data_IF_849484980258
#
_entry.id   IF_849484980258
#
_cell.length_a   1.000
_cell.length_b   1.000
_cell.length_c   1.000
_cell.angle_alpha   90.00
_cell.angle_beta   90.00
_cell.angle_gamma   90.00
#
_symmetry.space_group_name_H-M   'P 1'
#
loop_
_entity.id
_entity.type
_entity.pdbx_description
1 polymer ?
#
# COMPACT_ATOMS: atom_id res chain seq x y z
N UNK A 1 -12.17 2.93 30.55
CA UNK A 1 -11.23 2.76 29.62
C UNK A 1 -12.11 2.60 28.51
N UNK A 2 -11.56 3.43 27.57
CA UNK A 2 -12.68 3.22 26.22
C UNK A 2 -12.03 2.23 25.66
N UNK A 3 -12.11 1.04 25.43
CA UNK A 3 -11.32 0.05 24.47
C UNK A 3 -11.11 0.20 23.13
N UNK A 4 -10.20 0.61 22.48
CA UNK A 4 -9.86 0.63 20.96
C UNK A 4 -11.19 -0.49 19.98
N UNK A 5 -12.17 0.39 19.41
CA UNK A 5 -13.26 -0.75 19.01
C UNK A 5 -13.13 -1.86 18.13
N UNK A 6 -11.96 -1.94 17.25
CA UNK A 6 -11.33 -2.64 16.29
C UNK A 6 -10.88 -3.74 17.05
N UNK A 7 -10.04 -3.53 18.14
CA UNK A 7 -9.02 -4.24 18.55
C UNK A 7 -9.29 -5.93 18.59
N UNK A 8 -10.60 -6.48 18.49
CA UNK A 8 -10.74 -8.13 18.16
C UNK A 8 -10.49 -8.31 16.65
N UNK A 9 -11.22 -7.37 16.20
CA UNK A 9 -10.95 -7.70 14.79
C UNK A 9 -9.39 -7.28 14.34
N UNK A 10 -8.58 -6.42 14.67
CA UNK A 10 -7.19 -6.94 14.38
C UNK A 10 -6.59 -7.97 14.07
N UNK A 11 -6.77 -8.63 15.23
CA UNK A 11 -6.61 -10.19 15.63
C UNK A 11 -6.78 -11.11 14.56
N UNK A 12 -7.72 -10.31 14.02
CA UNK A 12 -8.40 -11.39 12.81
C UNK A 12 -7.36 -10.91 11.15
N UNK A 13 -7.20 -9.39 10.85
CA UNK A 13 -6.90 -8.97 9.55
C UNK A 13 -5.46 -8.93 9.89
N UNK A 14 -4.48 -8.98 11.11
CA UNK A 14 -3.27 -8.55 10.95
C UNK A 14 -2.50 -9.68 10.27
N UNK A 15 -3.08 -11.37 10.31
CA UNK A 15 -2.04 -12.15 9.77
C UNK A 15 -1.93 -11.78 8.29
N UNK A 16 -3.10 -11.24 7.62
CA UNK A 16 -3.24 -10.63 6.11
C UNK A 16 -1.58 -10.25 5.80
N UNK A 17 -1.57 -8.63 6.65
CA UNK A 17 0.10 -8.02 6.31
C UNK A 17 1.05 -9.04 6.87
N UNK A 18 0.96 -9.91 7.29
CA UNK A 18 2.09 -10.66 7.74
C UNK A 18 2.17 -11.62 6.64
N UNK A 19 1.28 -12.31 6.43
CA UNK A 19 1.79 -13.10 5.01
C UNK A 19 1.65 -12.44 3.61
N UNK A 20 1.16 -11.66 3.87
CA UNK A 20 1.62 -10.68 2.52
C UNK A 20 2.87 -10.39 2.27
N UNK A 21 3.73 -9.99 3.29
CA UNK A 21 4.84 -9.88 3.54
C UNK A 21 6.17 -10.92 2.75
N UNK A 22 5.46 -12.30 3.78
CA UNK A 22 6.19 -13.52 3.18
C UNK A 22 6.15 -14.03 1.78
N UNK A 23 4.99 -13.63 1.06
CA UNK A 23 4.54 -14.06 -0.16
C UNK A 23 4.83 -13.84 -1.31
N UNK A 24 5.35 -12.15 -1.12
CA UNK A 24 5.48 -11.34 -2.10
C UNK A 24 6.40 -10.11 -2.12
N UNK A 25 7.20 -10.16 -3.00
CA UNK A 25 8.22 -8.97 -3.05
C UNK A 25 7.87 -7.97 -3.76
N UNK A 26 7.59 -6.83 -3.32
CA UNK A 26 7.53 -5.39 -3.88
C UNK A 26 8.14 -4.98 -4.89
N UNK A 27 7.71 -4.17 -6.06
CA UNK A 27 9.04 -3.89 -6.75
C UNK A 27 9.48 -2.71 -6.04
N UNK A 28 9.55 -1.44 -7.05
CA UNK A 28 10.00 -0.31 -6.65
C UNK A 28 9.11 1.17 -6.70
N UNK A 29 8.14 0.22 -7.00
CA UNK A 29 6.95 1.89 -7.31
C UNK A 29 5.91 1.43 -6.14
N UNK A 30 6.03 2.04 -5.20
CA UNK A 30 5.10 1.68 -3.96
C UNK A 30 3.53 2.78 -3.78
N UNK A 31 2.97 2.84 -4.31
CA UNK A 31 2.19 4.09 -3.47
C UNK A 31 1.24 3.96 -2.50
N UNK A 32 1.40 4.93 -1.58
CA UNK A 32 0.55 4.80 -0.39
C UNK A 32 -0.99 6.16 -0.50
N UNK A 33 -2.19 5.67 -0.19
CA UNK A 33 -2.65 6.18 -0.86
C UNK A 33 -4.34 5.71 0.25
N UNK A 34 -5.46 6.22 0.10
CA UNK A 34 -6.83 5.64 1.21
C UNK A 34 -7.64 4.56 0.14
N UNK A 35 -8.00 4.04 0.67
CA UNK A 35 -9.06 2.91 0.57
C UNK A 35 -10.44 3.15 1.22
N UNK A 36 -11.78 3.25 0.83
CA UNK A 36 -12.91 3.09 1.02
C UNK A 36 -13.61 1.66 1.24
N UNK A 37 -14.26 2.06 2.79
CA UNK A 37 -15.24 0.31 3.42
C UNK A 37 -16.34 1.40 2.94
N UNK A 38 -17.55 1.17 2.02
CA UNK A 38 -19.10 1.80 2.25
C UNK A 38 -19.77 1.14 3.43
N UNK A 39 -20.18 2.43 4.33
CA UNK A 39 -21.07 1.92 5.40
C UNK A 39 -22.21 2.81 5.90
N UNK A 40 -23.19 2.49 5.83
CA UNK A 40 -24.54 3.39 6.10
C UNK A 40 -24.83 3.01 7.49
N UNK A 41 -24.33 2.31 8.20
CA UNK A 41 -25.22 2.18 9.43
C UNK A 41 -24.67 3.06 10.58
N UNK A 42 -24.91 2.85 11.93
CA UNK A 42 -24.13 4.00 12.85
C UNK A 42 -22.78 3.34 13.19
N UNK A 43 -22.23 4.14 13.30
CA UNK A 43 -20.36 2.97 13.71
C UNK A 43 -19.61 4.77 14.09
N UNK A 44 -18.61 5.18 15.17
CA UNK A 44 -18.22 6.47 15.34
C UNK A 44 -16.71 6.71 14.52
N UNK A 45 -16.04 4.76 13.89
CA UNK A 45 -15.45 5.13 12.73
C UNK A 45 -15.35 5.31 11.34
N UNK A 46 -16.95 5.87 11.18
CA UNK A 46 -16.99 6.58 10.04
C UNK A 46 -17.09 7.62 9.55
N UNK A 47 -15.99 8.17 8.56
CA UNK A 47 -15.44 9.40 8.08
C UNK A 47 -16.49 9.73 7.18
N UNK A 48 -16.32 11.18 7.08
CA UNK A 48 -17.57 11.77 6.06
C UNK A 48 -16.06 12.59 4.90
N UNK A 49 -16.04 11.63 3.58
CA UNK A 49 -15.31 12.52 3.10
C UNK A 49 -15.93 12.91 1.35
N UNK A 50 -16.47 14.00 0.96
CA UNK A 50 -17.01 14.37 0.10
C UNK A 50 -16.82 14.56 -1.45
N UNK A 51 -15.89 14.13 -1.33
CA UNK A 51 -14.83 14.17 -3.12
C UNK A 51 -14.42 12.68 -3.14
N UNK A 52 -14.51 11.71 -2.46
CA UNK A 52 -15.13 10.30 -3.08
C UNK A 52 -16.24 10.28 -3.21
N UNK A 53 -16.39 8.96 -4.06
CA UNK A 53 -17.83 8.33 -4.51
C UNK A 53 -18.16 7.82 -3.63
N UNK A 54 -17.80 7.08 -2.50
CA UNK A 54 -17.92 6.91 -1.55
C UNK A 54 -18.31 7.51 0.10
N UNK A 55 -18.75 8.55 0.06
CA UNK A 55 -18.87 9.48 1.02
C UNK A 55 -18.81 9.39 2.00
N UNK A 56 -19.68 8.49 2.88
CA UNK A 56 -19.86 7.92 4.35
C UNK A 56 -19.06 6.53 4.49
N UNK A 57 -18.22 6.48 4.85
CA UNK A 57 -17.14 4.85 4.90
C UNK A 57 -16.41 5.08 6.12
N UNK A 58 -15.66 3.72 6.20
CA UNK A 58 -14.58 3.52 6.88
C UNK A 58 -13.23 3.63 6.12
N UNK A 59 -12.01 4.29 6.55
CA UNK A 59 -11.27 4.85 5.87
C UNK A 59 -9.69 4.00 6.31
N UNK A 60 -9.33 3.08 5.49
CA UNK A 60 -8.44 2.53 5.54
C UNK A 60 -6.81 2.94 4.82
N UNK A 61 -6.10 3.42 5.14
CA UNK A 61 -4.53 3.82 4.27
C UNK A 61 -4.43 2.32 3.85
N UNK A 62 -3.45 2.28 2.80
CA UNK A 62 -2.75 1.76 1.93
C UNK A 62 -1.26 0.98 1.29
N UNK A 63 -0.68 0.79 1.27
CA UNK A 63 0.80 0.71 1.06
C UNK A 63 0.30 -0.59 0.16
N UNK A 64 0.53 -0.59 -1.37
CA UNK A 64 0.54 -0.86 -2.52
C UNK A 64 2.04 -0.90 -3.48
N UNK A 65 1.78 -2.56 -4.40
CA UNK A 65 2.91 -2.27 -5.22
C UNK A 65 2.65 -1.62 -6.61
N UNK A 66 3.45 -1.70 -7.55
CA UNK A 66 2.91 -1.13 -8.97
C UNK A 66 1.74 -2.65 -9.47
N UNK A 67 1.99 -3.32 -9.31
CA UNK A 67 0.62 -4.45 -9.32
C UNK A 67 -0.50 -4.41 -8.95
N UNK A 68 -0.32 -3.53 -8.16
CA UNK A 68 -1.72 -3.60 -7.22
C UNK A 68 -2.02 -3.67 -5.85
N UNK A 69 -0.84 -4.72 -5.85
CA UNK A 69 -0.81 -5.77 -4.66
C UNK A 69 -0.93 -4.70 -2.93
N UNK A 70 -1.62 -4.82 -2.20
CA UNK A 70 -1.50 -3.91 -1.25
C UNK A 70 -0.71 -5.31 -0.21
N UNK A 71 0.51 -4.25 0.16
CA UNK A 71 1.49 -4.81 1.03
C UNK A 71 0.98 -4.79 2.24
N UNK A 72 0.67 -3.45 2.72
CA UNK A 72 0.78 -2.96 3.68
C UNK A 72 -1.00 -2.42 4.51
N UNK A 73 -1.90 -2.11 5.08
CA UNK A 73 -2.42 -1.25 5.41
C UNK A 73 -2.87 -0.93 6.76
N UNK A 74 -3.51 0.20 7.04
CA UNK A 74 -4.14 0.53 8.53
C UNK A 74 -5.06 1.46 8.19
N UNK A 75 -6.09 0.46 9.47
CA UNK A 75 -7.82 1.42 9.34
C UNK A 75 -7.74 2.40 10.36
N UNK A 76 -8.28 3.40 9.91
CA UNK A 76 -8.37 5.11 10.51
C UNK A 76 -9.27 5.15 11.21
N UNK A 77 -8.87 4.55 12.65
CA UNK A 77 -9.98 4.92 13.95
C UNK A 77 -10.02 6.27 14.56
N UNK A 78 -9.32 7.58 13.77
CA UNK A 78 -9.60 8.75 14.29
C UNK A 78 -9.29 8.92 15.87
N UNK A 79 -8.47 8.40 16.29
CA UNK A 79 -7.77 8.30 18.48
C UNK A 79 -6.72 7.52 17.74
N UNK A 80 -5.84 7.61 18.63
CA UNK A 80 -4.69 6.81 18.81
C UNK A 80 -4.36 6.78 20.49
N UNK A 81 -5.35 5.46 20.75
CA UNK A 81 -5.24 5.35 22.49
C UNK A 81 -6.14 5.97 23.36
N UNK A 82 -6.13 7.07 23.95
CA UNK A 82 -6.75 8.10 24.54
C UNK A 82 -6.80 9.62 23.94
N UNK A 83 -5.58 10.14 22.98
CA UNK A 83 -5.06 11.23 22.77
C UNK A 83 -5.81 11.19 20.78
N UNK A 84 -6.41 12.78 20.90
CA UNK A 84 -5.97 13.28 19.42
C UNK A 84 -5.26 12.84 18.72
N UNK A 85 -5.24 12.40 17.50
CA UNK A 85 -3.75 12.05 16.65
C UNK A 85 -3.46 13.24 16.38
N UNK A 86 -2.25 13.03 16.89
CA UNK A 86 -1.36 14.21 16.08
C UNK A 86 -0.22 13.91 15.25
N UNK A 87 0.56 15.00 13.72
CA UNK A 87 1.06 14.01 12.62
C UNK A 87 0.69 12.86 11.76
N UNK A 88 -0.95 12.31 12.04
CA UNK A 88 -1.27 11.78 11.07
C UNK A 88 -0.22 11.26 10.02
N UNK A 89 0.02 11.97 9.49
CA UNK A 89 0.70 12.15 7.93
C UNK A 89 1.61 11.48 8.00
N UNK A 90 2.56 11.41 8.75
CA UNK A 90 3.88 11.32 9.11
C UNK A 90 4.01 9.88 9.60
N UNK A 91 3.04 9.92 10.77
CA UNK A 91 2.83 8.47 11.52
C UNK A 91 2.57 7.14 10.67
N UNK A 92 1.25 7.77 9.66
CA UNK A 92 0.77 6.64 8.79
C UNK A 92 1.86 6.53 7.74
N UNK A 93 2.77 6.95 7.05
CA UNK A 93 3.83 6.92 6.24
C UNK A 93 4.91 5.91 6.92
N UNK A 94 5.27 6.42 8.15
CA UNK A 94 6.31 5.50 8.85
C UNK A 94 6.35 3.96 9.16
N UNK A 95 5.05 4.19 9.26
CA UNK A 95 3.94 3.07 9.91
C UNK A 95 4.08 2.26 8.53
N UNK A 96 3.89 2.48 7.75
CA UNK A 96 3.30 1.58 6.62
C UNK A 96 4.17 1.26 5.44
N UNK A 97 5.40 2.28 5.43
CA UNK A 97 7.02 2.07 5.55
C UNK A 97 8.08 1.36 5.66
N UNK A 98 7.85 1.24 7.04
CA UNK A 98 9.07 0.65 8.33
C UNK A 98 9.79 -0.96 7.70
N UNK A 99 9.07 -1.53 6.85
CA UNK A 99 10.18 -2.65 6.05
C UNK A 99 10.72 -2.28 5.12
N UNK A 100 10.22 -0.91 4.73
CA UNK A 100 11.19 -0.47 2.86
C UNK A 100 12.34 0.27 3.24
N UNK A 101 12.46 0.58 4.90
CA UNK A 101 14.07 1.43 5.43
C UNK A 101 15.07 0.44 5.02
N UNK A 102 16.45 1.02 3.86
CA UNK A 102 17.11 0.85 3.67
C UNK A 102 17.24 -0.08 1.88
N UNK A 103 15.87 -0.14 1.68
CA UNK A 103 15.40 -0.74 0.34
C UNK A 103 16.03 0.02 -0.89
N UNK A 104 15.91 1.65 -0.44
CA UNK A 104 16.18 2.17 -2.16
C UNK A 104 14.84 2.30 -2.32
N UNK A 105 13.66 1.98 -2.35
CA UNK A 105 12.05 2.05 -2.61
C UNK A 105 11.51 3.33 -3.01
N UNK A 106 10.78 3.23 -4.39
CA UNK A 106 10.04 4.87 -4.24
C UNK A 106 8.74 4.74 -4.32
N UNK A 107 8.60 5.47 -3.04
CA UNK A 107 6.93 5.40 -2.72
C UNK A 107 6.43 6.85 -3.12
N UNK A 108 4.67 6.96 -3.35
CA UNK A 108 4.31 7.77 -4.08
C UNK A 108 3.21 8.33 -2.59
N UNK A 109 2.57 9.30 -2.43
CA UNK A 109 2.51 9.85 -1.15
C UNK A 109 1.35 11.37 -1.58
N UNK A 110 0.51 10.91 -2.15
CA UNK A 110 -0.42 12.38 -2.75
C UNK A 110 -1.00 13.35 -1.09
N UNK A 111 -1.13 12.97 -0.24
CA UNK A 111 -1.65 13.03 0.87
C UNK A 111 -1.03 13.95 2.19
N UNK A 112 -0.16 13.31 2.51
CA UNK A 112 0.62 13.57 3.46
C UNK A 112 2.30 14.25 2.87
N UNK A 113 2.33 14.66 1.48
CA UNK A 113 3.36 15.01 1.15
C UNK A 113 4.24 16.03 1.70
N UNK A 114 5.39 16.39 2.71
CA UNK A 114 5.88 17.59 3.19
C UNK A 114 7.16 17.81 3.10
N UNK A 115 7.83 18.96 3.32
CA UNK A 115 9.44 18.98 3.04
C UNK A 115 10.10 18.28 4.43
N UNK A 116 9.11 18.32 6.12
CA UNK A 116 10.25 17.60 6.92
C UNK A 116 9.89 15.95 6.79
N UNK A 117 8.64 15.60 5.74
CA UNK A 117 8.66 13.89 6.00
C UNK A 117 9.56 13.62 4.49
N UNK A 118 9.52 14.01 3.67
CA UNK A 118 10.62 13.95 2.54
C UNK A 118 12.40 14.22 3.09
N UNK A 119 12.74 14.45 4.33
CA UNK A 119 13.86 15.02 4.47
C UNK A 119 13.81 13.37 5.53
N UNK A 120 12.97 13.31 6.28
CA UNK A 120 13.08 11.79 7.04
C UNK A 120 13.12 10.81 6.31
N UNK A 121 12.37 10.48 5.47
CA UNK A 121 12.62 9.39 4.67
C UNK A 121 13.79 9.01 3.67
N UNK A 122 14.34 10.18 3.45
CA UNK A 122 15.78 10.76 2.39
C UNK A 122 16.70 9.27 3.49
N UNK A 123 16.85 10.17 5.07
CA UNK A 123 17.46 9.79 5.86
C UNK A 123 17.26 8.20 6.13
N UNK A 124 16.17 7.34 5.92
CA UNK A 124 15.99 6.53 6.10
C UNK A 124 16.24 5.70 4.83
N UNK A 125 16.74 5.97 4.15
CA UNK A 125 16.88 5.48 2.49
C UNK A 125 15.72 5.14 1.26
N UNK A 126 14.93 5.74 1.61
CA UNK A 126 13.07 6.39 0.69
C UNK A 126 13.12 7.03 0.19
N UNK A 127 12.61 6.92 -1.26
CA UNK A 127 12.57 7.99 -2.19
C UNK A 127 11.32 7.92 -2.21
N UNK A 128 10.59 8.95 -2.03
CA UNK A 128 9.20 9.41 -2.27
C UNK A 128 9.17 10.70 -2.81
N UNK A 129 7.92 10.57 -3.76
CA UNK A 129 7.26 11.76 -4.64
C UNK A 129 5.64 11.86 -4.29
N UNK A 130 5.62 12.69 -4.40
CA UNK A 130 3.90 13.22 -4.40
C UNK A 130 3.31 14.61 -4.95
N UNK A 131 2.06 14.59 -4.56
CA UNK A 131 1.45 16.03 -4.81
C UNK A 131 1.62 16.97 -3.22
N UNK A 132 1.78 17.99 -3.57
CA UNK A 132 1.52 19.01 -1.63
C UNK A 132 0.87 19.95 -2.36
N UNK A 133 0.15 20.72 -1.06
CA UNK A 133 -0.67 21.25 -1.44
C UNK A 133 0.19 23.09 -1.24
N UNK A 134 -0.62 24.01 -1.89
CA UNK A 134 -0.16 25.39 -1.71
C UNK A 134 0.17 25.83 -0.45
N UNK A 135 0.70 26.44 0.02
CA UNK A 135 0.79 27.34 1.35
C UNK A 135 1.15 26.22 2.53
N UNK A 136 1.61 24.81 2.25
CA UNK A 136 2.39 24.21 3.22
C UNK A 136 3.88 24.76 4.01
N UNK A 137 4.08 24.84 5.31
CA UNK A 137 5.24 25.23 5.13
C UNK A 137 6.71 24.52 4.70
N UNK A 138 7.70 25.48 4.57
CA UNK A 138 9.00 25.22 4.04
C UNK A 138 8.99 24.93 2.30
N UNK A 139 7.71 25.49 1.73
CA UNK A 139 7.72 25.55 0.16
C UNK A 139 8.54 26.98 0.10
N UNK A 140 8.98 26.87 -1.77
CA UNK A 140 9.34 28.18 -2.22
C UNK A 140 8.07 29.33 -2.11
N UNK A 141 8.51 30.49 -1.78
CA UNK A 141 7.63 31.30 -1.44
C UNK A 141 7.12 32.32 -3.10
N UNK A 142 8.16 32.25 -3.26
CA UNK A 142 8.24 33.41 -4.76
C UNK A 142 8.09 32.60 -6.07
N UNK A 143 6.48 31.89 -6.08
CA UNK A 143 6.26 31.20 -7.36
C UNK A 143 5.50 32.26 -8.24
N UNK A 144 5.61 32.06 -9.25
CA UNK A 144 4.84 32.86 -10.13
C UNK A 144 3.05 32.58 -10.51
N UNK A 145 2.53 33.75 -10.23
CA UNK A 145 1.03 34.10 -9.77
C UNK A 145 0.39 32.09 -11.19
N UNK A 146 -0.60 31.89 -10.28
CA UNK A 146 -1.14 30.83 -11.38
C UNK A 146 -2.19 31.57 -11.93
N UNK A 147 -2.45 32.53 -12.48
CA UNK A 147 -2.86 33.65 -13.60
C UNK A 147 -1.88 33.52 -14.70
N UNK A 148 -0.68 34.02 -14.39
CA UNK A 148 0.59 34.56 -15.13
C UNK A 148 1.59 33.21 -15.94
N UNK A 149 0.88 32.19 -15.46
CA UNK A 149 1.28 30.70 -15.68
C UNK A 149 0.15 30.24 -17.28
N UNK A 150 1.24 30.01 -18.22
CA UNK A 150 0.01 29.06 -19.09
C UNK A 150 0.20 27.52 -19.30
N UNK A 151 -1.01 27.22 -19.57
CA UNK A 151 -1.15 25.58 -19.81
C UNK A 151 0.05 24.80 -20.23
N UNK A 152 0.12 23.15 -19.51
CA UNK A 152 2.00 22.96 -19.63
C UNK A 152 2.77 23.78 -19.23
N UNK A 153 2.95 24.94 -18.54
CA UNK A 153 4.16 25.32 -18.27
C UNK A 153 4.27 25.19 -16.54
N UNK A 154 5.49 24.91 -16.29
CA UNK A 154 6.61 24.26 -14.96
C UNK A 154 7.38 25.43 -14.94
N UNK A 155 7.60 25.35 -13.41
CA UNK A 155 8.50 26.00 -12.98
C UNK A 155 8.84 25.15 -11.62
N UNK A 156 10.27 24.91 -11.67
CA UNK A 156 11.33 23.89 -10.18
C UNK A 156 12.26 24.56 -9.73
N UNK A 157 12.01 23.99 -8.55
CA UNK A 157 13.35 24.74 -7.08
C UNK A 157 14.39 23.17 -7.17
N UNK A 158 15.24 23.28 -6.92
CA UNK A 158 15.78 22.08 -5.35
C UNK A 158 16.82 23.00 -4.64
N UNK A 159 16.25 22.38 -3.08
CA UNK A 159 16.97 22.94 -1.76
C UNK A 159 18.31 22.65 -1.89
N UNK A 160 18.59 23.12 -0.48
CA UNK A 160 20.02 22.88 -0.55
C UNK A 160 20.18 21.00 -0.07
N UNK A 161 19.12 20.85 0.37
CA UNK A 161 19.23 19.54 1.03
C UNK A 161 18.83 18.37 -0.15
N UNK A 162 18.77 18.87 -1.11
CA UNK A 162 18.82 17.54 -2.12
C UNK A 162 16.97 17.51 -2.31
N UNK A 163 16.42 18.20 -2.31
CA UNK A 163 14.70 18.32 -2.24
C UNK A 163 14.18 18.70 -3.61
N UNK A 164 13.26 18.21 -4.70
CA UNK A 164 13.05 18.79 -5.77
C UNK A 164 11.48 19.35 -5.66
N UNK A 165 11.30 20.44 -5.62
CA UNK A 165 9.88 20.96 -5.92
C UNK A 165 9.45 21.44 -7.14
N UNK A 166 8.09 20.91 -7.71
CA UNK A 166 7.85 21.20 -9.26
C UNK A 166 6.38 22.01 -9.00
N UNK A 167 6.44 23.24 -9.39
CA UNK A 167 5.03 23.33 -10.41
C UNK A 167 4.50 23.45 -11.26
N UNK A 168 3.43 22.80 -11.41
CA UNK A 168 2.81 22.32 -13.15
C UNK A 168 1.64 23.12 -13.14
N UNK A 169 1.25 23.64 -14.22
CA UNK A 169 -0.07 23.77 -14.93
C UNK A 169 -0.92 23.19 -16.01
N UNK A 170 -1.83 22.39 -15.18
CA UNK A 170 -2.48 21.91 -16.12
C UNK A 170 -4.17 23.04 -16.13
N UNK A 171 -5.04 22.57 -16.06
CA UNK A 171 -6.90 23.42 -15.49
C UNK A 171 -6.35 24.20 -14.42
N UNK A 172 -5.57 23.78 -13.31
CA UNK A 172 -5.33 24.14 -12.26
C UNK A 172 -3.75 24.11 -11.73
N UNK A 173 -2.95 24.72 -11.30
CA UNK A 173 -1.67 24.90 -10.66
C UNK A 173 -1.47 23.77 -9.79
N UNK A 174 -0.57 22.80 -9.91
CA UNK A 174 -0.51 21.48 -9.23
C UNK A 174 1.06 21.43 -8.89
N UNK A 175 1.27 21.64 -7.24
CA UNK A 175 2.99 21.29 -6.93
C UNK A 175 3.24 19.75 -6.45
N UNK A 176 4.06 19.08 -7.19
CA UNK A 176 4.98 18.14 -6.25
C UNK A 176 6.27 18.50 -5.98
N UNK A 177 6.21 17.77 -4.81
CA UNK A 177 7.56 17.54 -4.21
C UNK A 177 8.08 16.42 -4.44
N UNK A 178 9.66 16.03 -4.27
CA UNK A 178 10.10 15.13 -4.06
C UNK A 178 11.45 14.63 -3.72
N UNK A 179 12.31 13.89 -2.92
CA UNK A 179 13.56 13.84 -2.31
C UNK A 179 14.16 13.26 -3.84
N UNK A 180 13.87 12.58 -4.97
CA UNK A 180 14.87 11.25 -5.68
C UNK A 180 14.74 12.05 -6.96
N UNK A 181 13.52 12.78 -7.57
CA UNK A 181 13.25 13.52 -8.95
C UNK A 181 14.40 14.40 -9.18
N UNK A 182 14.61 14.39 -9.60
CA UNK A 182 14.91 16.05 -10.51
C UNK A 182 14.78 16.47 -11.36
N UNK A 183 13.44 17.96 -11.45
CA UNK A 183 12.65 18.39 -12.19
C UNK A 183 13.17 19.37 -13.27
N UNK A 184 15.10 19.15 -12.73
CA UNK A 184 15.66 20.51 -13.48
C UNK A 184 16.86 19.40 -14.90
N UNK A 185 17.04 17.89 -14.60
CA UNK A 185 17.37 17.46 -15.24
C UNK A 185 16.77 17.44 -16.52
N UNK A 186 17.46 17.15 -17.75
CA UNK A 186 17.80 16.92 -19.29
C UNK A 186 18.60 15.71 -19.44
N UNK A 187 18.03 14.05 -18.98
CA UNK A 187 19.34 13.34 -18.99
C UNK A 187 19.06 12.65 -20.73
N UNK A 188 20.47 13.00 -20.80
CA UNK A 188 20.82 12.15 -22.28
C UNK A 188 21.11 10.62 -22.11
N UNK A 189 20.05 9.68 -23.00
CA UNK A 189 19.81 8.47 -23.46
C UNK A 189 20.16 8.52 -24.60
N UNK A 190 21.43 8.09 -24.74
CA UNK A 190 21.73 7.94 -26.57
C UNK A 190 21.46 9.04 -27.52
N UNK A 191 22.70 9.68 -27.62
CA UNK A 191 23.35 10.89 -28.74
C UNK A 191 21.97 12.14 -28.75
N UNK A 192 20.85 11.52 -28.51
CA UNK A 192 19.66 12.14 -29.17
C UNK A 192 19.42 12.52 -27.90
N UNK A 193 19.41 14.32 -27.57
CA UNK A 193 18.69 15.08 -26.25
C UNK A 193 17.10 15.09 -26.41
N UNK A 194 16.60 14.03 -25.72
CA UNK A 194 15.44 14.08 -25.37
C UNK A 194 14.82 14.99 -24.06
N UNK A 195 14.43 15.92 -24.22
CA UNK A 195 14.13 16.52 -22.74
C UNK A 195 12.73 15.94 -22.32
N UNK A 196 13.22 15.18 -20.83
CA UNK A 196 11.87 14.87 -20.54
C UNK A 196 11.30 15.87 -19.86
N UNK A 197 10.24 15.86 -20.86
CA UNK A 197 9.44 17.15 -20.56
C UNK A 197 8.52 16.83 -18.97
N UNK A 198 8.43 18.70 -18.24
CA UNK A 198 8.24 17.83 -17.19
C UNK A 198 6.91 17.14 -16.62
N UNK A 199 5.84 17.50 -18.18
CA UNK A 199 5.05 16.61 -18.26
C UNK A 199 4.83 15.10 -18.52
N UNK A 200 5.83 14.29 -19.06
CA UNK A 200 6.86 12.87 -18.74
C UNK A 200 6.70 12.90 -17.60
N UNK A 201 7.47 13.38 -16.37
CA UNK A 201 7.14 13.21 -14.60
C UNK A 201 6.21 13.49 -14.14
N UNK A 202 5.23 14.01 -14.98
CA UNK A 202 3.85 14.34 -13.75
C UNK A 202 3.05 13.40 -14.54
N UNK A 203 3.16 12.86 -15.39
CA UNK A 203 2.45 11.79 -15.76
C UNK A 203 3.13 10.46 -15.49
N UNK A 204 3.94 10.18 -15.27
CA UNK A 204 4.58 8.83 -14.42
C UNK A 204 4.58 8.95 -12.72
N UNK A 205 3.94 10.21 -12.31
CA UNK A 205 3.35 10.37 -10.74
C UNK A 205 1.91 9.85 -10.89
N UNK A 206 1.51 10.44 -12.22
CA UNK A 206 -0.04 10.37 -11.89
C UNK A 206 -0.07 8.77 -12.11
N UNK A 207 0.32 8.40 -12.91
CA UNK A 207 0.40 7.01 -13.30
C UNK A 207 0.55 6.06 -11.87
N UNK A 208 1.92 5.81 -11.38
CA UNK A 208 2.17 5.26 -10.21
C UNK A 208 1.62 5.49 -8.88
N UNK A 209 0.66 6.85 -8.31
CA UNK A 209 -0.50 6.99 -7.64
C UNK A 209 -1.83 6.60 -7.71
N UNK A 210 -1.52 5.94 -9.30
CA UNK A 210 -3.00 4.93 -9.25
C UNK A 210 -3.59 3.63 -9.14
N UNK A 211 -2.12 3.44 -8.27
CA UNK A 211 -2.28 1.29 -8.53
C UNK A 211 -3.42 1.24 -7.33
N UNK A 212 -3.16 1.88 -6.15
CA UNK A 212 -4.49 1.98 -4.90
C UNK A 212 -6.02 1.98 -5.87
N UNK A 213 -5.87 3.10 -6.62
CA UNK A 213 -7.11 2.87 -7.66
C UNK A 213 -7.57 1.75 -8.24
N UNK A 214 -6.47 0.85 -8.66
CA UNK A 214 -6.64 -0.01 -9.58
C UNK A 214 -6.58 -1.46 -8.49
N UNK A 215 -6.24 -1.33 -7.22
CA UNK A 215 -6.63 -2.09 -6.50
C UNK A 215 -8.28 -2.13 -6.36
N UNK A 216 -8.84 -0.96 -5.44
CA UNK A 216 -10.29 -0.43 -5.22
C UNK A 216 -11.19 -1.11 -6.89
N UNK A 217 -10.77 -0.58 -7.93
CA UNK A 217 -11.18 -0.95 -9.08
C UNK A 217 -11.35 -2.92 -9.23
N UNK A 218 -10.09 -3.54 -8.92
CA UNK A 218 -10.94 -4.91 -9.00
C UNK A 218 -11.34 -5.64 -7.57
N UNK A 219 -11.54 -5.01 -6.31
CA UNK A 219 -11.92 -5.16 -5.37
C UNK A 219 -13.59 -4.58 -5.74
N UNK A 220 -13.90 -3.57 -6.24
CA UNK A 220 -15.24 -3.38 -6.74
C UNK A 220 -15.68 -4.69 -7.92
N UNK A 221 -15.02 -4.98 -8.61
CA UNK A 221 -15.77 -5.96 -9.62
C UNK A 221 -15.79 -7.49 -8.87
N UNK A 222 -17.23 -7.40 -9.59
CA UNK A 222 -17.53 -8.76 -8.77
C UNK A 222 -17.09 -9.01 -6.85
N UNK A 223 -17.35 -7.65 -6.51
CA UNK A 223 -17.20 -7.51 -4.94
C UNK A 223 -18.43 -8.36 -3.84
N UNK A 224 -17.73 -8.74 -2.96
CA UNK A 224 -18.92 -9.34 -1.80
C UNK A 224 -19.28 -8.29 -1.23
N UNK A 225 -20.82 -7.99 -1.77
CA UNK A 225 -21.28 -7.12 -0.77
C UNK A 225 -22.79 -6.78 -0.20
N UNK A 226 -22.39 -7.55 1.33
CA UNK A 226 -23.19 -8.36 2.19
C UNK A 226 -24.19 -7.29 2.57
N UNK A 227 -25.19 -6.65 2.42
CA UNK A 227 -25.19 -5.52 3.55
C UNK A 227 -25.74 -5.99 4.75
N UNK A 228 -25.07 -5.82 5.65
CA UNK A 228 -24.88 -5.36 7.10
C UNK A 228 -25.17 -4.70 7.97
N UNK A 229 -25.78 -5.13 8.92
CA UNK A 229 -25.82 -3.35 9.87
C UNK A 229 -25.24 -3.51 11.08
N UNK A 230 -24.14 -4.79 10.90
CA UNK A 230 -23.11 -4.70 12.09
C UNK A 230 -21.95 -4.88 11.04
N UNK A 231 -21.09 -3.05 12.13
CA UNK A 231 -20.20 -2.40 11.39
C UNK A 231 -18.97 -3.15 11.09
N UNK A 232 -18.69 -3.73 12.10
CA UNK A 232 -17.50 -4.97 11.52
C UNK A 232 -17.54 -5.89 10.68
N UNK A 233 -19.05 -6.41 10.14
CA UNK A 233 -18.87 -7.54 9.08
C UNK A 233 -18.57 -6.97 7.37
N UNK A 234 -18.37 -5.62 7.50
CA UNK A 234 -18.34 -4.57 6.45
C UNK A 234 -16.08 -4.45 6.17
N UNK A 235 -16.10 -4.33 7.48
CA UNK A 235 -14.72 -4.27 7.21
C UNK A 235 -14.17 -6.05 7.00
N UNK A 236 -14.75 -6.78 7.79
CA UNK A 236 -14.19 -8.55 7.41
C UNK A 236 -14.41 -8.61 6.08
N UNK A 237 -15.28 -8.31 5.20
CA UNK A 237 -15.36 -8.80 3.86
C UNK A 237 -14.72 -7.78 3.28
N UNK A 238 -14.37 -6.44 3.47
CA UNK A 238 -13.44 -5.53 3.00
C UNK A 238 -11.82 -6.78 2.51
N UNK A 239 -11.19 -6.87 3.58
CA UNK A 239 -10.22 -7.79 3.95
C UNK A 239 -10.00 -9.37 3.39
N UNK A 240 -11.57 -10.02 3.47
CA UNK A 240 -11.87 -11.38 2.52
C UNK A 240 -11.32 -11.02 1.14
N UNK A 241 -12.31 -9.61 0.50
CA UNK A 241 -12.01 -9.20 -0.86
C UNK A 241 -10.21 -8.98 -1.22
N UNK A 242 -9.66 -8.15 -0.53
CA UNK A 242 -8.57 -8.09 -0.37
C UNK A 242 -7.43 -9.37 -1.07
N UNK A 243 -7.31 -10.26 0.22
CA UNK A 243 -7.24 -11.44 -0.11
C UNK A 243 -6.99 -11.91 -0.92
N UNK A 244 -8.75 -12.41 -2.10
CA UNK A 244 -8.75 -12.62 -3.31
C UNK A 244 -8.00 -11.69 -4.40
N UNK A 245 -8.20 -10.45 -4.15
CA UNK A 245 -7.45 -9.69 -5.03
C UNK A 245 -5.80 -10.17 -5.16
N UNK A 246 -5.48 -9.86 -4.05
CA UNK A 246 -3.65 -10.16 -3.65
C UNK A 246 -3.93 -11.78 -4.24
N UNK A 247 -4.08 -12.31 -4.07
CA UNK A 247 -4.29 -13.73 -4.80
C UNK A 247 -4.24 -13.94 -6.35
N UNK A 248 -5.41 -13.55 -6.54
CA UNK A 248 -5.35 -13.29 -8.26
C UNK A 248 -3.97 -11.98 -9.01
N UNK A 249 -3.13 -11.32 -8.29
CA UNK A 249 -1.93 -10.65 -8.79
C UNK A 249 -0.82 -11.90 -8.64
N UNK A 250 -0.92 -12.37 -7.47
CA UNK A 250 -0.08 -13.55 -7.38
C UNK A 250 0.18 -14.73 -8.49
N UNK A 251 -1.20 -14.98 -8.59
CA UNK A 251 -1.64 -15.98 -9.91
C UNK A 251 -1.30 -15.46 -11.29
N UNK A 252 -1.72 -13.83 -11.81
CA UNK A 252 -1.02 -13.30 -12.87
C UNK A 252 0.34 -13.36 -13.18
N UNK A 253 1.00 -13.26 -11.55
CA UNK A 253 2.74 -12.98 -11.66
C UNK A 253 3.23 -14.44 -12.09
N UNK A 254 2.97 -15.81 -11.30
CA UNK A 254 3.06 -17.40 -11.43
C UNK A 254 2.98 -17.36 -13.16
N UNK A 255 3.97 -18.34 -13.34
CA UNK A 255 3.74 -19.10 -14.88
C UNK A 255 3.20 -19.82 -14.92
N UNK A 256 1.97 -20.50 -13.97
CA UNK A 256 0.93 -21.11 -14.02
C UNK A 256 -0.51 -20.15 -13.98
N UNK A 257 -0.84 -19.35 -15.15
CA UNK A 257 -1.71 -18.78 -15.65
C UNK A 257 -1.98 -20.05 -16.52
N UNK A 258 -3.38 -20.81 -16.41
CA UNK A 258 -3.92 -21.78 -17.18
C UNK A 258 -4.34 -20.91 -18.30
N UNK A 259 -4.14 -21.26 -19.45
CA UNK A 259 -4.79 -20.51 -20.77
C UNK A 259 -6.56 -20.10 -20.39
N UNK A 260 -6.96 -20.86 -19.55
CA UNK A 260 -8.33 -20.71 -19.20
C UNK A 260 -9.07 -19.54 -18.29
N UNK A 261 -7.80 -19.24 -17.44
CA UNK A 261 -8.19 -18.72 -16.14
C UNK A 261 -7.95 -16.70 -16.78
N UNK A 262 -8.67 -16.30 -17.05
CA UNK A 262 -8.02 -14.65 -17.77
C UNK A 262 -8.14 -14.12 -16.88
N UNK A 263 -9.74 -14.07 -16.71
CA UNK A 263 -10.20 -12.96 -15.87
C UNK A 263 -10.38 -13.20 -14.08
N UNK A 264 -10.49 -11.57 -14.13
CA UNK A 264 -10.62 -11.92 -12.47
C UNK A 264 -12.11 -12.59 -11.77
N UNK A 265 -13.29 -13.14 -12.53
CA UNK A 265 -14.41 -13.17 -12.68
C UNK A 265 -14.19 -14.60 -12.48
N UNK A 266 -13.35 -14.91 -13.54
CA UNK A 266 -13.25 -16.42 -13.70
C UNK A 266 -12.02 -17.41 -12.69
N UNK A 267 -11.22 -16.18 -11.97
CA UNK A 267 -10.47 -16.79 -11.07
C UNK A 267 -11.18 -16.84 -9.48
N UNK A 268 -12.28 -15.54 -9.17
CA UNK A 268 -13.16 -15.84 -7.89
C UNK A 268 -13.99 -16.70 -8.11
N UNK A 269 -14.58 -17.58 -9.44
CA UNK A 269 -15.15 -19.03 -9.59
C UNK A 269 -14.84 -19.71 -9.24
N UNK A 270 -13.39 -19.97 -10.02
CA UNK A 270 -12.60 -21.09 -9.32
C UNK A 270 -11.86 -21.17 -7.65
N UNK A 271 -12.07 -19.84 -6.99
CA UNK A 271 -12.00 -19.65 -5.66
C UNK A 271 -13.00 -20.08 -5.24
N UNK A 272 -14.24 -19.67 -5.69
CA UNK A 272 -15.45 -20.32 -4.74
C UNK A 272 -15.69 -21.94 -4.99
N UNK A 273 -15.63 -22.33 -6.50
CA UNK A 273 -15.86 -23.60 -6.78
C UNK A 273 -14.26 -24.66 -5.25
N UNK A 274 -13.49 -24.27 -5.52
CA UNK A 274 -12.88 -24.56 -4.76
C UNK A 274 -12.50 -24.70 -2.74
N UNK A 275 -13.28 -23.70 -2.46
CA UNK A 275 -13.60 -23.61 -1.33
C UNK A 275 -14.88 -24.15 -0.89
N UNK A 276 -15.83 -24.64 -2.42
CA UNK A 276 -17.16 -25.62 -1.25
C UNK A 276 -16.72 -27.09 -1.92
N UNK A 277 -15.19 -27.09 -2.34
CA UNK A 277 -14.91 -28.80 -2.77
C UNK A 277 -16.02 -29.12 -3.77
N UNK A 278 -16.35 -28.00 -5.13
CA UNK A 278 -16.70 -28.60 -6.42
C UNK A 278 -15.65 -29.60 -6.83
N UNK A 279 -15.74 -30.41 -6.97
CA UNK A 279 -15.21 -31.03 -7.73
C UNK A 279 -15.59 -30.71 -8.97
N UNK A 280 -14.79 -30.01 -10.03
CA UNK A 280 -15.29 -30.25 -11.63
C UNK A 280 -15.02 -31.67 -11.91
N UNK A 281 -15.75 -32.33 -12.22
CA UNK A 281 -15.83 -33.70 -12.89
C UNK A 281 -14.54 -33.31 -14.29
N UNK A 282 -13.32 -33.37 -13.51
CA UNK A 282 -11.73 -33.68 -14.26
C UNK A 282 -11.90 -35.41 -14.37
N UNK A 283 -11.77 -36.09 -15.32
CA UNK A 283 -11.32 -37.93 -15.48
C UNK A 283 -10.15 -37.28 -14.79
N UNK A 284 -9.99 -39.21 -14.10
CA UNK A 284 -8.86 -39.41 -12.81
C UNK A 284 -7.66 -38.67 -13.47
N UNK A 285 -7.32 -38.70 -14.57
CA UNK A 285 -5.82 -38.12 -15.08
C UNK A 285 -4.94 -36.77 -14.72
N UNK A 286 -6.32 -36.23 -14.37
CA UNK A 286 -5.97 -34.70 -13.69
C UNK A 286 -5.72 -34.56 -12.17
N UNK A 287 -5.89 -35.43 -11.72
CA UNK A 287 -5.54 -35.29 -9.96
C UNK A 287 -4.40 -35.71 -9.97
N UNK A 288 -3.56 -36.30 -11.01
CA UNK A 288 -1.64 -36.50 -10.27
C UNK A 288 -1.14 -35.52 -10.70
N UNK A 289 -1.75 -33.98 -11.44
CA UNK A 289 -1.57 -33.19 -11.65
C UNK A 289 -1.29 -32.10 -10.30
N UNK A 290 -2.74 -31.62 -9.80
CA UNK A 290 -2.84 -30.74 -9.07
C UNK A 290 -2.23 -31.33 -7.89
N UNK A 291 -1.69 -32.53 -6.99
CA UNK A 291 -1.66 -33.12 -5.93
C UNK A 291 0.05 -33.07 -6.04
N UNK A 292 0.55 -32.96 -7.31
CA UNK A 292 1.84 -32.81 -7.60
C UNK A 292 2.95 -30.80 -7.81
N UNK A 293 1.42 -29.97 -7.26
CA UNK A 293 1.57 -29.02 -6.61
C UNK A 293 1.27 -29.04 -5.27
N UNK A 294 1.55 -29.22 -4.78
CA UNK A 294 2.51 -29.10 -3.19
C UNK A 294 3.12 -28.23 -3.40
N UNK A 295 2.11 -27.13 -2.76
CA UNK A 295 3.43 -25.72 -2.91
C UNK A 295 4.28 -26.08 -1.39
N UNK A 296 5.46 -26.58 -1.79
CA UNK A 296 6.77 -26.51 -1.37
C UNK A 296 6.99 -24.99 -1.07
N UNK A 297 6.20 -23.91 -0.25
CA UNK A 297 6.86 -22.83 0.10
C UNK A 297 8.15 -23.30 1.13
N UNK A 298 9.23 -23.22 0.07
CA UNK A 298 10.34 -23.30 0.90
C UNK A 298 10.79 -21.38 1.66
N UNK A 299 9.79 -21.45 2.91
CA UNK A 299 10.23 -20.40 4.07
C UNK A 299 11.43 -20.06 3.55
N UNK A 300 12.52 -19.17 2.58
CA UNK A 300 13.71 -18.74 3.05
C UNK A 300 13.54 -17.90 4.15
N UNK A 301 14.94 -18.31 4.75
CA UNK A 301 14.76 -17.06 6.24
C UNK A 301 15.41 -16.11 5.41
N UNK A 302 14.39 -15.13 5.41
CA UNK A 302 14.42 -13.72 5.55
C UNK A 302 14.16 -13.14 6.77
N UNK A 303 15.63 -12.13 7.11
CA UNK A 303 16.05 -12.03 8.27
C UNK A 303 15.04 -11.23 8.61
N UNK A 304 14.25 -11.43 10.08
CA UNK A 304 13.05 -10.53 10.71
C UNK A 304 13.85 -9.24 10.92
N UNK A 305 13.92 -8.18 10.22
CA UNK A 305 14.53 -6.92 11.00
C UNK A 305 13.14 -6.70 12.13
N UNK A 306 13.24 -7.36 13.71
CA UNK A 306 12.22 -6.47 14.29
C UNK A 306 12.67 -4.87 14.28
N UNK A 307 11.71 -4.13 13.98
CA UNK A 307 12.10 -2.84 14.45
C UNK A 307 11.88 -2.72 16.12
N UNK A 308 12.85 -2.09 16.42
CA UNK A 308 12.58 -1.60 18.12
C UNK A 308 11.67 -0.82 18.46
N UNK A 309 11.25 0.08 18.09
CA UNK A 309 10.10 1.08 17.96
C UNK A 309 8.61 0.90 18.03
N UNK A 310 8.48 -0.92 18.06
CA UNK A 310 7.12 -1.10 18.70
C UNK A 310 7.00 -1.54 20.02
N UNK A 311 6.99 -0.88 20.95
CA UNK A 311 6.96 -0.82 22.25
C UNK A 311 5.97 -1.93 22.53
N UNK A 312 5.94 -3.16 22.64
CA UNK A 312 4.96 -4.18 22.90
C UNK A 312 3.94 -4.14 24.43
N UNK A 313 3.29 -4.25 24.99
CA UNK A 313 2.79 -4.79 26.12
C UNK A 313 3.18 -6.26 25.89
N UNK A 314 3.83 -6.11 27.23
CA UNK A 314 4.70 -7.76 27.27
C UNK A 314 3.60 -8.87 27.70
N UNK A 315 2.49 -9.06 28.06
CA UNK A 315 1.36 -9.87 28.29
C UNK A 315 0.39 -10.53 27.37
N UNK A 316 0.91 -11.19 26.02
CA UNK A 316 -0.36 -11.97 25.47
C UNK A 316 1.03 -13.16 24.85
N UNK A 317 0.99 -13.91 25.55
CA UNK A 317 1.69 -15.47 24.92
C UNK A 317 0.50 -15.97 24.46
N UNK A 318 0.44 -15.95 23.13
CA UNK A 318 -0.25 -17.34 22.61
C UNK A 318 0.52 -18.32 22.25
N UNK A 319 0.86 -19.59 22.50
CA UNK A 319 1.18 -20.75 21.71
C UNK A 319 0.01 -20.86 20.65
N UNK A 320 0.02 -20.85 19.48
CA UNK A 320 -0.79 -21.67 18.49
C UNK A 320 0.19 -23.10 18.59
N UNK A 321 -0.76 -23.69 18.37
CA UNK A 321 -0.56 -25.37 18.32
C UNK A 321 -0.07 -25.81 16.91
N UNK A 322 1.01 -26.30 16.10
CA UNK A 322 1.56 -26.16 15.09
C UNK A 322 2.95 -25.25 14.83
N UNK A 323 3.92 -24.50 15.37
CA UNK A 323 5.11 -23.77 14.77
C UNK A 323 5.88 -24.72 15.56
N UNK A 324 7.43 -25.27 15.03
CA UNK A 324 8.35 -26.03 15.36
C UNK A 324 8.85 -24.90 16.57
N UNK A 325 9.28 -25.81 17.80
CA UNK A 325 10.10 -25.44 18.82
C UNK A 325 11.63 -25.21 18.23
N UNK A 326 11.69 -23.86 17.92
CA UNK A 326 13.29 -23.58 17.72
C UNK A 326 14.05 -23.38 19.14
N UNK A 327 14.50 -24.55 19.42
CA UNK A 327 15.14 -24.36 20.73
C UNK A 327 16.70 -24.21 20.30
N UNK A 328 16.78 -22.81 20.84
CA UNK A 328 18.77 -22.79 20.62
C UNK A 328 19.44 -23.55 21.84
N UNK A 329 20.10 -24.58 20.69
CA UNK A 329 21.08 -24.96 21.26
C UNK A 329 21.96 -23.86 21.64
N UNK A 330 22.32 -23.67 22.89
CA UNK A 330 23.51 -22.98 23.52
C UNK A 330 24.50 -23.87 22.86
N UNK A 331 25.65 -23.26 21.94
CA UNK A 331 27.23 -24.20 22.06
C UNK A 331 28.05 -22.98 22.53
N UNK A 332 28.11 -23.47 24.15
CA UNK A 332 28.95 -22.68 25.08
C UNK A 332 30.11 -23.88 24.46
N UNK A 333 31.52 -23.88 23.97
CA UNK A 333 32.49 -24.18 24.29
C UNK A 333 33.69 -22.89 24.09
N UNK A 334 33.91 -22.52 25.77
CA UNK A 334 34.69 -21.71 26.04
C UNK A 334 36.16 -22.58 26.17
N UNK A 335 37.27 -22.66 25.79
CA UNK A 335 38.35 -22.08 26.12
C UNK A 335 39.64 -21.78 25.25
#
# INVERSE_FOLDING_TARGET
MLSCPIKSLLVLIRPVTDISGLIYVPSQNEPIDQSMIRFKGRSALKQYIPQKPIKQSYKVWLHADESSYVCQFQVYTGTVGVSVEKDLGKRVVTDLTCTLVGRSSCIFIPFFNLVELQKQLQSELIYACGTVRKGRKNLPINLKEDSKMKRTESEWWISLDGLSFLKWKDRKAVHFLSNYLDFAKRIERDNSKQEISCSKLVCQCNKRMGYVDTFDMYKAKYGIDYKSQKWWHRIFWYFSDMIVVNAFIIFKKGSVSSANIRSLKDFKMAVALGLVGAEKDTTKSDRHRLLKLQFRIKLGTVPVVVCPFIAFPQDVLFAVPGLVRIELDGCVQGT
#
